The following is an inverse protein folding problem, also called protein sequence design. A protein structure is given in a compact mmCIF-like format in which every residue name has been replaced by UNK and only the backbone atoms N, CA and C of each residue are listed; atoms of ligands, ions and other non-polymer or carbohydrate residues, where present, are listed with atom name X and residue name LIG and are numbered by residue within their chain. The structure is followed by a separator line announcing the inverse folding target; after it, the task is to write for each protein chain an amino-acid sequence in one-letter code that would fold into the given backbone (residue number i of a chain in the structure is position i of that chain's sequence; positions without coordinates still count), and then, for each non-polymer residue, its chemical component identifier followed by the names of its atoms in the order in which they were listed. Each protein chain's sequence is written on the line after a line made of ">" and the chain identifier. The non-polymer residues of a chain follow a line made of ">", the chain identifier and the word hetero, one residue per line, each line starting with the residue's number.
data_IF_180346114242
#
_entry.id   IF_180346114242
#
_cell.length_a   1.000
_cell.length_b   1.000
_cell.length_c   1.000
_cell.angle_alpha   90.00
_cell.angle_beta   90.00
_cell.angle_gamma   90.00
#
_symmetry.space_group_name_H-M   'P 1'
#
loop_
_entity.id
_entity.type
_entity.pdbx_description
1 polymer ?
#
# COMPACT_ATOMS: atom_id res chain seq x y z
N UNK A 1 -18.61 -31.85 14.73
CA UNK A 1 -19.86 -31.35 13.99
C UNK A 1 -21.19 -31.60 14.88
N UNK A 2 -21.37 -32.44 15.90
CA UNK A 2 -22.58 -32.31 16.81
C UNK A 2 -22.02 -31.41 17.88
N UNK A 3 -20.27 -31.11 18.36
CA UNK A 3 -20.13 -30.33 19.16
C UNK A 3 -20.25 -28.78 18.86
N UNK A 4 -20.18 -28.77 17.15
CA UNK A 4 -20.19 -27.20 16.87
C UNK A 4 -21.61 -27.10 16.97
N UNK A 5 -22.55 -28.09 16.57
CA UNK A 5 -24.50 -28.19 16.96
C UNK A 5 -24.87 -27.52 18.18
N UNK A 6 -23.98 -28.56 18.98
CA UNK A 6 -24.50 -28.00 20.32
C UNK A 6 -23.84 -27.02 21.40
N UNK A 7 -22.81 -26.59 20.28
CA UNK A 7 -22.91 -25.00 21.52
C UNK A 7 -24.19 -24.23 20.48
N UNK A 8 -23.66 -23.77 19.49
CA UNK A 8 -25.20 -23.16 18.87
C UNK A 8 -26.22 -23.29 19.25
N UNK A 9 -26.86 -24.42 20.04
CA UNK A 9 -27.68 -24.47 20.68
C UNK A 9 -28.19 -24.47 21.93
N UNK A 10 -26.74 -24.67 22.83
CA UNK A 10 -27.14 -24.41 24.15
C UNK A 10 -26.82 -22.71 24.39
N UNK A 11 -26.55 -22.14 23.15
CA UNK A 11 -26.13 -20.24 23.33
C UNK A 11 -24.82 -20.33 23.31
N UNK A 12 -24.01 -19.88 22.08
CA UNK A 12 -22.97 -19.19 22.19
C UNK A 12 -22.72 -17.38 23.01
N UNK A 13 -22.01 -17.66 23.79
CA UNK A 13 -22.10 -15.86 24.62
C UNK A 13 -21.59 -15.10 23.76
N UNK A 14 -20.71 -15.87 22.75
CA UNK A 14 -20.15 -14.50 22.49
C UNK A 14 -21.03 -13.59 21.04
N UNK A 15 -20.40 -12.30 21.28
CA UNK A 15 -21.24 -11.65 20.62
C UNK A 15 -21.43 -11.76 19.40
N UNK A 16 -22.88 -11.03 18.70
CA UNK A 16 -23.17 -11.09 17.50
C UNK A 16 -22.64 -9.88 16.86
N UNK A 17 -21.96 -10.25 15.29
CA UNK A 17 -22.26 -8.67 14.57
C UNK A 17 -22.46 -8.94 12.96
N UNK A 18 -23.03 -7.61 12.68
CA UNK A 18 -22.96 -7.29 11.56
C UNK A 18 -22.16 -7.75 10.82
N UNK A 19 -22.22 -7.72 9.42
CA UNK A 19 -21.01 -7.50 8.47
C UNK A 19 -20.41 -6.49 8.68
N UNK A 20 -21.34 -5.40 8.57
CA UNK A 20 -20.74 -3.69 8.91
C UNK A 20 -19.83 -3.31 9.67
N UNK A 21 -20.34 -4.04 10.91
CA UNK A 21 -19.62 -4.00 12.30
C UNK A 21 -18.38 -4.65 12.40
N UNK A 22 -18.43 -5.75 11.95
CA UNK A 22 -17.05 -6.61 12.04
C UNK A 22 -16.08 -6.22 11.08
N UNK A 23 -16.63 -5.34 10.12
CA UNK A 23 -16.00 -4.56 8.92
C UNK A 23 -15.53 -3.26 9.21
N UNK A 24 -15.72 -2.81 10.21
CA UNK A 24 -15.55 -1.66 10.85
C UNK A 24 -14.81 -1.72 12.15
N UNK A 25 -14.92 -2.78 12.87
CA UNK A 25 -13.98 -3.37 14.01
C UNK A 25 -12.45 -3.61 13.35
N UNK A 26 -12.46 -4.19 12.14
CA UNK A 26 -11.32 -4.73 11.46
C UNK A 26 -10.38 -3.54 11.24
N UNK A 27 -11.34 -2.66 10.73
CA UNK A 27 -10.87 -1.20 10.26
C UNK A 27 -10.14 -0.49 11.28
N UNK A 28 -10.62 -0.60 12.04
CA UNK A 28 -10.26 0.13 12.87
C UNK A 28 -8.66 -0.33 13.73
N UNK A 29 -8.40 -1.98 13.95
CA UNK A 29 -7.60 -2.32 14.66
C UNK A 29 -6.37 -2.66 13.58
N UNK A 30 -7.15 -2.72 11.90
CA UNK A 30 -5.69 -2.19 11.26
C UNK A 30 -5.22 -1.02 10.98
N UNK A 31 -6.01 0.21 10.94
CA UNK A 31 -5.63 1.50 11.22
C UNK A 31 -4.74 1.83 12.11
N UNK A 32 -5.11 1.34 13.59
CA UNK A 32 -4.36 1.55 14.55
C UNK A 32 -3.05 0.50 14.78
N UNK A 33 -2.86 -0.24 13.97
CA UNK A 33 -1.54 -1.35 14.52
C UNK A 33 -0.69 -0.99 13.27
N UNK A 34 -1.53 -0.38 11.93
CA UNK A 34 -0.26 -0.31 10.79
C UNK A 34 -0.69 1.58 10.77
N UNK A 35 -0.45 2.19 11.40
CA UNK A 35 -0.37 3.12 11.15
C UNK A 35 0.63 3.82 10.33
N UNK A 36 1.74 3.35 9.90
CA UNK A 36 2.53 3.80 9.52
C UNK A 36 3.85 2.69 9.29
N UNK A 37 3.56 2.15 8.03
CA UNK A 37 4.73 0.78 7.59
C UNK A 37 5.48 1.41 6.51
N UNK A 38 6.75 0.33 6.43
CA UNK A 38 7.17 0.60 4.94
C UNK A 38 7.50 -1.13 4.47
N UNK A 39 6.78 -0.43 3.36
CA UNK A 39 6.65 -2.55 1.99
C UNK A 39 7.43 -1.91 1.16
N UNK A 40 8.27 -3.19 0.83
CA UNK A 40 9.05 -3.08 -0.19
C UNK A 40 8.49 -4.48 -1.23
N UNK A 41 8.32 -3.93 -2.50
CA UNK A 41 7.39 -4.13 -3.16
C UNK A 41 8.17 -3.92 -4.49
N UNK A 42 7.40 -4.61 -5.54
CA UNK A 42 7.80 -4.06 -7.05
C UNK A 42 6.54 -3.59 -7.63
N UNK A 43 6.33 -2.27 -8.36
CA UNK A 43 4.85 -1.84 -8.65
C UNK A 43 4.57 -2.74 -9.63
N UNK A 44 3.96 -3.28 -10.17
CA UNK A 44 2.65 -3.71 -10.55
C UNK A 44 1.78 -3.11 -11.79
N UNK A 45 0.87 -3.42 -11.94
CA UNK A 45 -0.15 -1.82 -12.11
C UNK A 45 -0.44 -0.64 -11.81
N UNK A 46 0.01 0.56 -12.68
CA UNK A 46 -0.37 1.85 -12.36
C UNK A 46 -1.91 2.20 -13.25
N UNK A 47 -2.19 3.47 -12.20
CA UNK A 47 -3.47 3.62 -13.20
C UNK A 47 -3.79 4.89 -12.58
N UNK A 48 -3.69 6.11 -13.74
CA UNK A 48 -3.54 7.72 -13.51
C UNK A 48 -4.84 8.11 -13.94
N UNK A 49 -6.23 7.91 -13.32
CA UNK A 49 -7.13 8.50 -13.40
C UNK A 49 -7.14 10.00 -13.72
N UNK A 50 -8.75 10.37 -14.29
CA UNK A 50 -8.62 11.90 -14.12
C UNK A 50 -9.20 12.32 -12.41
N UNK A 51 -9.33 11.99 -12.06
CA UNK A 51 -9.20 11.93 -10.37
C UNK A 51 -7.98 12.96 -10.12
N UNK A 52 -7.00 12.64 -10.82
CA UNK A 52 -5.50 12.96 -9.89
C UNK A 52 -5.05 11.82 -9.05
N UNK A 53 -5.90 10.80 -8.51
CA UNK A 53 -4.94 9.97 -7.55
C UNK A 53 -4.50 8.73 -8.62
N UNK A 54 -3.45 7.91 -7.63
CA UNK A 54 -2.63 7.01 -8.56
C UNK A 54 -2.96 5.81 -8.06
N UNK A 55 -3.66 5.14 -8.32
CA UNK A 55 -3.75 3.70 -8.21
C UNK A 55 -2.60 2.81 -8.34
N UNK A 56 -2.42 1.55 -7.64
CA UNK A 56 -0.85 0.96 -8.11
C UNK A 56 -1.08 -0.42 -7.40
N UNK A 57 -0.21 -1.42 -7.67
CA UNK A 57 -0.30 -2.30 -7.08
C UNK A 57 1.27 -2.51 -6.50
N UNK A 58 1.35 -3.20 -5.49
CA UNK A 58 2.82 -3.79 -5.05
C UNK A 58 2.84 -5.18 -4.83
N UNK A 59 3.63 -5.92 -4.76
CA UNK A 59 3.47 -7.34 -5.44
C UNK A 59 5.45 -7.92 -5.42
N UNK A 60 4.60 -8.93 -4.44
CA UNK A 60 5.95 -10.23 -4.14
C UNK A 60 6.57 -11.11 -5.21
N UNK A 61 6.90 -12.24 -4.82
CA UNK A 61 6.58 -13.47 -5.20
C UNK A 61 5.00 -14.08 -5.01
N UNK A 62 4.80 -13.53 -3.82
CA UNK A 62 3.51 -14.43 -3.39
C UNK A 62 2.00 -13.62 -3.09
N UNK A 63 2.62 -12.53 -3.03
CA UNK A 63 1.49 -11.37 -2.70
C UNK A 63 1.33 -10.25 -3.36
N UNK A 64 0.19 -9.64 -3.42
CA UNK A 64 -0.20 -8.11 -4.27
C UNK A 64 -0.90 -7.33 -3.52
N UNK A 65 -0.48 -6.66 -3.01
CA UNK A 65 -1.48 -5.24 -2.32
C UNK A 65 -1.70 -4.07 -3.13
N UNK A 66 -2.93 -3.98 -2.85
CA UNK A 66 -3.65 -2.57 -3.75
C UNK A 66 -2.92 -2.06 -2.76
N UNK A 67 -2.90 -0.68 -3.58
CA UNK A 67 -1.94 1.04 -3.06
C UNK A 67 -2.79 2.56 -3.38
N UNK A 68 -3.10 3.17 -3.01
CA UNK A 68 -3.37 4.50 -3.69
C UNK A 68 -2.02 5.55 -2.94
N UNK A 69 -1.90 6.57 -3.96
CA UNK A 69 -1.76 7.73 -3.39
C UNK A 69 -2.61 8.64 -3.77
N UNK A 70 -3.36 9.37 -3.17
CA UNK A 70 -3.99 10.24 -3.25
C UNK A 70 -3.62 11.86 -3.99
N UNK A 71 -4.54 12.05 -4.30
CA UNK A 71 -4.04 13.70 -5.44
C UNK A 71 -3.25 14.54 -4.57
N UNK A 72 -3.66 14.41 -3.51
CA UNK A 72 -2.94 15.92 -2.16
C UNK A 72 -1.02 15.44 -2.18
N UNK A 73 -1.18 14.09 -2.05
CA UNK A 73 0.35 13.47 -1.74
C UNK A 73 0.91 13.41 -3.38
N UNK A 74 0.30 13.26 -4.37
CA UNK A 74 1.28 13.41 -5.65
C UNK A 74 2.23 14.27 -5.62
N UNK A 75 2.37 15.14 -5.58
CA UNK A 75 3.00 16.45 -5.90
C UNK A 75 4.22 15.84 -5.20
N UNK A 76 3.96 15.91 -3.97
CA UNK A 76 5.43 14.91 -2.99
C UNK A 76 6.33 14.07 -3.20
N UNK A 77 5.97 13.36 -4.22
CA UNK A 77 6.42 12.05 -4.50
C UNK A 77 7.51 13.04 -4.76
N UNK A 78 8.97 12.14 -4.94
CA UNK A 78 9.93 12.63 -5.59
C UNK A 78 10.35 12.05 -6.99
N UNK A 79 9.41 10.87 -7.31
CA UNK A 79 9.47 10.21 -8.47
C UNK A 79 7.84 9.76 -8.73
N UNK A 80 7.94 9.71 -9.84
CA UNK A 80 6.38 8.99 -10.36
C UNK A 80 6.70 7.64 -10.27
N UNK A 81 5.97 6.71 -9.65
CA UNK A 81 5.71 5.03 -9.95
C UNK A 81 5.25 4.52 -10.98
N UNK A 82 6.73 3.98 -11.62
CA UNK A 82 6.65 2.97 -12.74
C UNK A 82 6.66 1.42 -12.55
N UNK A 83 6.00 1.22 -13.46
CA UNK A 83 5.48 -0.60 -12.95
C UNK A 83 7.16 -1.04 -13.52
N UNK A 84 7.44 -1.94 -12.65
CA UNK A 84 8.53 -2.70 -12.90
C UNK A 84 9.70 -2.55 -12.09
N UNK A 85 9.27 -1.54 -11.49
CA UNK A 85 10.45 -0.93 -10.48
C UNK A 85 10.51 -1.47 -8.80
N UNK A 86 11.21 -1.90 -8.46
CA UNK A 86 10.73 -2.24 -7.18
C UNK A 86 11.41 -0.84 -6.01
N UNK A 87 10.51 -0.55 -5.21
CA UNK A 87 10.54 0.19 -4.66
C UNK A 87 9.89 -0.21 -2.88
N UNK A 88 10.19 1.20 -1.81
CA UNK A 88 9.85 1.07 -0.85
C UNK A 88 8.81 2.01 -0.61
N UNK A 89 7.34 1.67 -0.46
CA UNK A 89 6.12 2.70 -0.12
C UNK A 89 6.12 2.65 1.39
N UNK A 90 6.07 3.78 1.86
CA UNK A 90 5.38 4.34 3.16
C UNK A 90 4.23 4.83 3.28
N UNK A 91 3.41 4.23 4.06
CA UNK A 91 2.66 4.61 4.32
C UNK A 91 1.50 4.45 5.85
N UNK A 92 0.21 4.06 5.70
CA UNK A 92 -1.03 3.51 6.39
C UNK A 92 -1.78 2.28 5.51
N UNK A 93 -1.87 1.79 6.41
CA UNK A 93 -3.01 0.26 5.63
C UNK A 93 -4.45 1.09 6.48
N UNK A 94 -5.40 0.62 5.18
CA UNK A 94 -7.01 0.84 6.00
C UNK A 94 -7.64 -0.57 5.00
N UNK A 95 -9.03 -0.08 5.38
CA UNK A 95 -10.13 -1.02 4.40
C UNK A 95 -10.75 -0.46 3.38
N UNK A 96 -11.12 -0.66 2.20
CA UNK A 96 -12.19 -0.18 1.61
C UNK A 96 -13.28 -0.37 2.30
N UNK A 97 -14.12 0.87 2.46
CA UNK A 97 -15.47 1.25 3.51
C UNK A 97 -16.39 -0.07 2.99
N UNK A 98 -17.26 -0.10 1.98
CA UNK A 98 -18.09 -1.52 1.18
C UNK A 98 -17.44 -2.78 1.14
N UNK A 99 -16.33 -2.96 1.22
CA UNK A 99 -15.85 -4.17 0.71
C UNK A 99 -14.30 -4.27 1.45
N UNK A 100 -14.74 -5.87 2.49
CA UNK A 100 -13.79 -6.07 3.50
C UNK A 100 -12.06 -6.31 2.90
N UNK A 101 -11.82 -5.42 2.12
CA UNK A 101 -10.15 -5.46 1.41
C UNK A 101 -9.33 -4.44 2.15
N UNK A 102 -8.12 -4.55 2.50
CA UNK A 102 -7.04 -3.73 2.66
C UNK A 102 -6.47 -3.29 1.61
N UNK A 103 -6.02 -2.09 2.05
CA UNK A 103 -4.82 -1.27 1.07
C UNK A 103 -3.88 -0.51 1.67
N UNK A 104 -2.83 -0.60 0.90
CA UNK A 104 -1.64 0.77 1.50
C UNK A 104 -2.09 2.53 0.85
N UNK A 105 -2.31 3.14 1.84
CA UNK A 105 -2.27 4.88 1.39
C UNK A 105 -0.92 5.05 1.38
N UNK A 106 -1.08 4.98 0.49
CA UNK A 106 0.73 5.87 0.09
C UNK A 106 0.98 7.21 0.57
N UNK A 107 1.89 7.44 1.55
CA UNK A 107 2.29 8.78 1.49
C UNK A 107 3.83 8.83 0.79
N UNK A 108 5.08 8.11 1.09
CA UNK A 108 6.03 8.18 0.42
C UNK A 108 6.06 7.32 -0.34
N UNK A 109 7.29 7.05 -1.07
CA UNK A 109 7.57 6.10 -2.42
C UNK A 109 9.24 6.09 -2.10
N UNK A 110 10.04 5.47 -1.88
CA UNK A 110 11.72 5.87 -2.11
C UNK A 110 12.18 3.97 -3.07
N UNK A 111 12.96 4.27 -4.14
CA UNK A 111 13.70 3.25 -5.00
C UNK A 111 14.10 2.40 -3.68
N UNK A 112 13.93 0.93 -4.06
CA UNK A 112 14.93 0.14 -3.18
C UNK A 112 16.48 -0.32 -4.03
N UNK A 113 17.24 -0.03 -3.10
CA UNK A 113 18.70 0.27 -3.47
C UNK A 113 18.89 1.89 -4.05
N UNK A 114 18.24 2.79 -3.43
CA UNK A 114 18.27 4.28 -3.58
C UNK A 114 19.38 4.96 -3.93
N UNK A 115 20.96 4.21 -2.67
CA UNK A 115 21.85 4.67 -3.06
C UNK A 115 22.83 4.19 -4.63
N UNK A 116 22.26 3.26 -4.71
CA UNK A 116 22.87 2.84 -6.79
C UNK A 116 22.24 3.93 -7.74
N UNK A 117 21.03 3.89 -7.61
CA UNK A 117 20.44 5.13 -8.13
C UNK A 117 21.16 6.69 -8.05
N UNK A 118 21.03 6.76 -6.70
CA UNK A 118 21.86 8.27 -6.72
C UNK A 118 22.94 8.42 -7.44
N UNK A 119 23.69 7.39 -7.02
CA UNK A 119 25.73 7.30 -7.47
C UNK A 119 25.51 7.49 -9.69
N UNK A 120 24.39 6.36 -9.70
CA UNK A 120 24.00 6.84 -11.33
C UNK A 120 23.76 8.07 -11.48
N UNK A 121 22.78 8.36 -10.89
CA UNK A 121 22.31 10.02 -11.18
C UNK A 121 23.68 11.34 -11.21
N UNK A 122 24.34 11.10 -10.16
CA UNK A 122 25.76 11.78 -9.97
C UNK A 122 26.76 11.61 -11.16
N UNK A 123 26.64 10.50 -11.46
CA UNK A 123 27.59 10.10 -12.81
C UNK A 123 26.92 10.63 -13.77
N UNK A 124 25.92 10.68 -14.02
CA UNK A 124 24.86 11.00 -15.28
C UNK A 124 24.98 13.18 -14.80
N UNK A 125 24.75 13.47 -14.25
CA UNK A 125 25.52 15.14 -14.13
C UNK A 125 27.02 15.48 -14.46
N UNK A 126 27.50 14.58 -13.68
CA UNK A 126 29.31 14.73 -14.46
C UNK A 126 29.57 14.85 -15.62
N UNK A 127 29.26 13.71 -16.34
CA UNK A 127 29.40 13.11 -17.69
C UNK A 127 28.52 14.59 -18.44
N UNK A 128 27.72 15.24 -18.03
CA UNK A 128 26.78 16.26 -18.56
C UNK A 128 27.80 17.46 -18.18
N UNK A 129 28.53 17.46 -17.33
CA UNK A 129 29.56 18.73 -16.80
C UNK A 129 30.36 18.67 -17.89
N UNK A 130 31.18 17.52 -17.81
CA UNK A 130 32.41 17.40 -18.49
C UNK A 130 32.64 17.57 -20.15
N UNK A 131 31.12 17.13 -20.53
CA UNK A 131 30.69 17.88 -22.43
C UNK A 131 30.03 18.67 -22.19
N UNK A 132 30.18 20.14 -21.45
CA UNK A 132 30.04 21.19 -21.58
C UNK A 132 28.34 21.36 -21.47
N UNK A 133 27.49 21.08 -21.16
CA UNK A 133 26.15 20.78 -20.85
C UNK A 133 25.75 21.57 -19.44
#
# INVERSE_FOLDING_TARGET
>A
MSEVIENNLVGDNRPEYSVSEVSGLVKGLIESEFEYVRIRGEIGRVSNPRSGHIYLDLKDERSVLAAVIWKGNVRNLTAMPEEGLEVIASGKLTTFGAQSKYQLIVEKITHAGEGALMALLEKRKEKLKQEGL
#
